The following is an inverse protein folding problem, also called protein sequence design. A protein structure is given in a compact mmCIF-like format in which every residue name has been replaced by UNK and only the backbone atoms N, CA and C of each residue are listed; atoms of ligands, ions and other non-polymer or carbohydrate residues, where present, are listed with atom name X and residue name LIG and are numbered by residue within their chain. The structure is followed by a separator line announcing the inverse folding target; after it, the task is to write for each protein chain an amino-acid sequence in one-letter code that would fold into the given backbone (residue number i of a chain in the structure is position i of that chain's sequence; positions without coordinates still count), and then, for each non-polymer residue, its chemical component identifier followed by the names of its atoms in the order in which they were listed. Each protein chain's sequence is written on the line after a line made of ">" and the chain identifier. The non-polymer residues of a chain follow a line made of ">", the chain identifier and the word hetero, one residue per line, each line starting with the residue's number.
data_IF_649231144739
#
_entry.id   IF_649231144739
#
_cell.length_a   1.000
_cell.length_b   1.000
_cell.length_c   1.000
_cell.angle_alpha   90.00
_cell.angle_beta   90.00
_cell.angle_gamma   90.00
#
_symmetry.space_group_name_H-M   'P 1'
#
loop_
_entity.id
_entity.type
_entity.pdbx_description
1 polymer ?
#
# COMPACT_ATOMS: atom_id res chain seq x y z
N UNK A 1 13.55 12.39 21.24
CA UNK A 1 11.99 12.75 20.97
C UNK A 1 11.49 10.82 20.57
N UNK A 2 10.71 10.37 21.10
CA UNK A 2 10.27 9.35 21.03
C UNK A 2 8.77 9.10 20.30
N UNK A 3 8.71 8.09 19.45
CA UNK A 3 7.15 8.20 18.33
C UNK A 3 6.73 7.28 18.23
N UNK A 4 5.76 7.02 18.34
CA UNK A 4 4.95 5.35 18.14
C UNK A 4 4.34 5.49 16.67
N UNK A 5 4.82 4.59 16.20
CA UNK A 5 4.13 4.30 14.32
C UNK A 5 2.80 2.90 15.14
N UNK A 6 1.45 3.33 14.30
CA UNK A 6 0.89 2.42 14.49
C UNK A 6 0.27 1.66 13.32
N UNK A 7 0.51 0.61 13.26
CA UNK A 7 0.25 0.22 11.79
C UNK A 7 -1.33 -0.71 11.85
N UNK A 8 -1.74 -1.46 10.56
CA UNK A 8 -2.56 -2.56 11.22
C UNK A 8 -1.94 -3.63 10.25
N UNK A 9 -2.03 -5.19 10.79
CA UNK A 9 -1.94 -6.40 10.20
C UNK A 9 -3.04 -6.74 9.14
N UNK A 10 -3.61 -5.98 8.32
CA UNK A 10 -4.42 -6.06 7.51
C UNK A 10 -3.77 -6.48 5.97
N UNK A 11 -2.33 -6.04 6.45
CA UNK A 11 -1.98 -6.64 4.52
C UNK A 11 -0.12 -5.94 4.61
N UNK A 12 0.42 -6.51 3.98
CA UNK A 12 2.22 -6.45 4.10
C UNK A 12 2.43 -4.31 3.52
N UNK A 13 1.72 -3.57 3.16
CA UNK A 13 1.74 -2.54 2.49
C UNK A 13 2.16 -1.43 4.19
N UNK A 14 0.82 -1.34 4.63
CA UNK A 14 0.85 -0.37 5.82
C UNK A 14 2.30 -0.50 7.08
N UNK A 15 2.36 -2.28 6.98
CA UNK A 15 3.88 -2.46 7.69
C UNK A 15 4.90 -2.39 6.92
N UNK A 16 4.95 -1.82 5.35
CA UNK A 16 6.39 -1.24 5.04
C UNK A 16 6.32 0.07 4.70
N UNK A 17 5.30 0.73 5.02
CA UNK A 17 5.53 2.17 5.23
C UNK A 17 5.78 2.56 6.88
N UNK A 18 4.96 1.62 7.77
CA UNK A 18 5.18 1.89 9.01
C UNK A 18 7.23 1.39 9.21
N UNK A 19 7.47 0.55 8.47
CA UNK A 19 9.48 0.55 8.39
C UNK A 19 10.01 1.63 7.61
N UNK A 20 9.33 1.99 6.78
CA UNK A 20 10.13 3.11 6.43
C UNK A 20 10.50 4.69 6.89
N UNK A 21 9.32 4.68 7.37
CA UNK A 21 9.28 5.46 8.19
C UNK A 21 9.87 5.72 9.84
N UNK A 22 10.27 4.06 10.22
CA UNK A 22 10.71 3.64 11.58
C UNK A 22 12.18 4.33 10.87
N UNK A 23 12.69 3.86 10.03
CA UNK A 23 13.67 3.66 9.70
C UNK A 23 14.54 5.72 9.50
N UNK A 24 13.53 6.10 8.61
CA UNK A 24 13.62 7.73 8.25
C UNK A 24 14.05 8.37 9.87
N UNK A 25 13.34 8.29 10.66
CA UNK A 25 12.76 8.67 11.90
C UNK A 25 14.34 8.50 12.92
N UNK A 26 14.71 7.13 12.84
CA UNK A 26 15.62 6.53 13.20
C UNK A 26 17.16 7.47 12.85
N UNK A 27 17.26 7.73 11.67
CA UNK A 27 18.59 8.15 11.12
C UNK A 27 18.40 9.67 11.83
N UNK A 28 17.25 10.20 11.81
CA UNK A 28 17.40 11.22 12.32
C UNK A 28 17.23 11.69 14.14
N UNK A 29 18.13 10.56 14.86
CA UNK A 29 17.99 10.25 16.44
C UNK A 29 16.72 10.50 17.00
N UNK A 30 15.64 9.69 16.60
CA UNK A 30 14.57 9.73 17.47
C UNK A 30 14.35 8.12 17.53
N UNK A 31 13.59 8.32 19.02
CA UNK A 31 13.29 6.84 19.16
C UNK A 31 12.00 6.06 18.76
N UNK A 32 11.72 4.93 18.43
CA UNK A 32 10.60 4.55 17.70
C UNK A 32 10.17 3.29 17.98
N UNK A 33 8.89 3.27 18.25
CA UNK A 33 8.09 2.14 18.59
C UNK A 33 6.73 1.66 17.51
N UNK A 34 6.87 0.72 17.20
CA UNK A 34 6.18 0.25 15.79
C UNK A 34 5.27 -0.88 16.46
N UNK A 35 3.78 -0.80 16.04
CA UNK A 35 2.70 -1.58 16.96
C UNK A 35 1.45 -1.73 16.65
N UNK A 36 0.35 -2.94 16.51
CA UNK A 36 -0.39 -3.20 15.72
C UNK A 36 -1.71 -2.35 16.77
N UNK A 37 -1.97 -1.55 15.82
CA UNK A 37 -3.50 -0.71 16.59
C UNK A 37 -4.80 -1.01 16.81
N UNK A 38 -5.00 -2.45 16.05
CA UNK A 38 -5.88 -3.16 16.29
C UNK A 38 -5.88 -3.73 17.18
N UNK A 39 -4.44 -4.06 18.31
CA UNK A 39 -4.52 -4.69 19.41
C UNK A 39 -5.25 -4.10 20.43
N UNK A 40 -5.19 -2.44 20.13
CA UNK A 40 -5.99 -2.03 21.45
C UNK A 40 -7.36 -1.60 21.44
N UNK A 41 -7.87 -2.42 20.35
CA UNK A 41 -9.32 -2.65 20.61
C UNK A 41 -9.79 -3.89 20.86
N UNK A 42 -8.93 -5.46 20.30
CA UNK A 42 -8.66 -6.65 21.14
C UNK A 42 -7.86 -7.22 20.99
N UNK A 43 -7.15 -8.52 21.52
CA UNK A 43 -6.17 -8.81 21.56
C UNK A 43 -6.51 -10.00 19.83
N UNK A 44 -7.71 -10.21 20.43
CA UNK A 44 -8.78 -11.39 19.73
C UNK A 44 -9.44 -10.80 18.31
N UNK A 45 -9.15 -9.74 18.55
CA UNK A 45 -10.12 -8.81 17.37
C UNK A 45 -8.82 -8.70 16.21
N UNK A 46 -7.64 -8.35 16.48
CA UNK A 46 -6.48 -8.28 15.44
C UNK A 46 -6.30 -9.82 15.06
N UNK A 47 -5.96 -11.05 15.55
CA UNK A 47 -5.99 -12.15 15.07
C UNK A 47 -7.33 -12.34 14.17
N UNK A 48 -8.21 -12.15 14.57
CA UNK A 48 -9.89 -12.69 14.09
C UNK A 48 -10.20 -11.72 12.44
N UNK A 49 -10.04 -10.54 12.90
CA UNK A 49 -10.12 -9.55 11.41
C UNK A 49 -9.04 -9.63 10.55
N UNK A 50 -7.78 -10.02 10.72
CA UNK A 50 -6.70 -10.33 10.26
C UNK A 50 -7.07 -11.51 8.94
N UNK A 51 -7.07 -12.41 9.74
CA UNK A 51 -7.58 -13.75 9.68
C UNK A 51 -8.66 -14.03 8.52
N UNK A 52 -9.79 -13.14 9.09
CA UNK A 52 -11.26 -13.21 8.51
C UNK A 52 -11.25 -11.68 6.88
N UNK A 53 -10.52 -11.41 7.05
CA UNK A 53 -10.24 -9.77 5.83
C UNK A 53 -9.57 -11.05 5.15
N UNK A 54 -8.20 -11.46 5.10
CA UNK A 54 -7.39 -12.62 4.16
C UNK A 54 -8.22 -13.16 3.55
N UNK A 55 -9.08 -14.18 4.61
CA UNK A 55 -9.91 -14.56 3.99
C UNK A 55 -10.55 -14.68 2.92
N UNK A 56 -11.85 -13.69 3.41
CA UNK A 56 -12.90 -13.03 2.90
C UNK A 56 -12.46 -12.53 1.20
N UNK A 57 -11.45 -11.50 1.47
CA UNK A 57 -10.42 -10.85 0.52
C UNK A 57 -10.56 -11.89 -1.18
N UNK A 58 -9.80 -13.24 -0.19
CA UNK A 58 -9.41 -14.04 -1.24
C UNK A 58 -10.58 -14.71 -1.93
N UNK A 59 -11.44 -15.30 -1.24
CA UNK A 59 -12.59 -16.22 -1.41
C UNK A 59 -13.71 -15.90 -2.32
N UNK A 60 -14.16 -14.17 -1.65
CA UNK A 60 -14.34 -13.65 -2.18
C UNK A 60 -14.79 -12.24 -2.95
N UNK A 61 -13.90 -11.85 -3.77
CA UNK A 61 -13.44 -10.76 -3.84
C UNK A 61 -14.52 -9.78 -4.71
N UNK A 62 -15.78 -9.84 -5.05
CA UNK A 62 -16.87 -9.43 -5.99
C UNK A 62 -17.92 -8.91 -5.10
N UNK A 63 -17.74 -10.20 -4.27
CA UNK A 63 -18.92 -9.67 -2.82
C UNK A 63 -17.88 -8.65 -1.91
N UNK A 64 -16.72 -8.57 -1.89
CA UNK A 64 -16.13 -7.60 -1.12
C UNK A 64 -16.02 -6.48 -1.35
N UNK A 65 -15.79 -6.29 -2.89
CA UNK A 65 -15.97 -4.99 -3.66
C UNK A 65 -17.31 -4.27 -3.69
N UNK A 66 -18.82 -5.45 -3.64
CA UNK A 66 -20.23 -5.00 -3.62
C UNK A 66 -19.98 -4.44 -2.04
N UNK A 67 -19.54 -5.13 -1.22
CA UNK A 67 -19.41 -4.69 0.31
C UNK A 67 -18.80 -3.51 0.49
N UNK A 68 -17.66 -3.49 0.03
CA UNK A 68 -16.91 -1.97 0.02
C UNK A 68 -17.68 -0.75 -0.58
N UNK A 69 -18.27 -1.01 -2.10
CA UNK A 69 -18.91 0.03 -2.69
C UNK A 69 -20.37 0.64 -1.87
N UNK A 70 -21.13 -0.50 -1.34
CA UNK A 70 -21.70 -0.56 -0.77
C UNK A 70 -21.75 0.52 1.06
N UNK A 71 -20.78 0.80 1.63
CA UNK A 71 -19.96 0.91 2.79
C UNK A 71 -19.79 2.11 2.29
N UNK A 72 -19.29 2.32 1.04
CA UNK A 72 -18.82 3.86 1.08
C UNK A 72 -19.82 4.67 0.89
N UNK A 73 -21.07 4.42 0.39
CA UNK A 73 -22.17 4.97 0.22
C UNK A 73 -23.11 5.21 1.22
N UNK A 74 -23.03 4.72 2.32
CA UNK A 74 -23.23 4.46 3.50
C UNK A 74 -22.78 5.70 4.69
N UNK A 75 -23.74 7.20 4.19
CA UNK A 75 -22.84 8.55 5.14
C UNK A 75 -22.99 8.12 6.86
N UNK A 76 -24.18 6.88 6.97
CA UNK A 76 -24.49 6.89 8.49
C UNK A 76 -23.07 6.02 9.01
N UNK A 77 -22.56 5.24 8.38
CA UNK A 77 -21.18 4.08 8.85
C UNK A 77 -19.79 5.23 9.27
N UNK A 78 -19.65 6.29 8.57
CA UNK A 78 -18.29 6.78 8.64
C UNK A 78 -18.83 8.31 9.63
N UNK A 79 -20.53 8.26 10.46
CA UNK A 79 -20.25 9.32 11.34
C UNK A 79 -19.30 9.00 12.45
N UNK A 80 -18.98 10.37 13.24
CA UNK A 80 -18.27 10.51 14.18
C UNK A 80 -18.92 9.57 15.57
N UNK A 81 -20.32 9.71 15.45
CA UNK A 81 -21.24 9.28 16.03
C UNK A 81 -21.70 7.47 16.45
N UNK A 82 -21.30 7.18 14.51
CA UNK A 82 -21.92 5.81 14.40
C UNK A 82 -20.96 4.53 15.54
N UNK A 83 -22.12 3.53 15.07
CA UNK A 83 -21.62 1.96 15.89
C UNK A 83 -20.31 1.77 15.86
N UNK A 84 -19.97 1.69 14.74
CA UNK A 84 -18.13 1.32 14.05
C UNK A 84 -17.15 2.51 14.87
N UNK A 85 -17.20 3.69 14.64
CA UNK A 85 -16.73 4.67 15.11
C UNK A 85 -16.85 4.56 16.88
N UNK A 86 -17.47 4.44 17.40
CA UNK A 86 -18.09 4.04 18.99
C UNK A 86 -17.31 2.51 19.34
N UNK A 87 -17.30 1.45 18.60
CA UNK A 87 -16.67 0.76 18.80
C UNK A 87 -14.90 0.69 18.93
N UNK A 88 -14.59 0.88 17.54
CA UNK A 88 -12.79 1.72 17.41
C UNK A 88 -12.37 2.25 18.78
N UNK A 89 -13.11 3.69 18.83
CA UNK A 89 -13.12 4.47 20.22
C UNK A 89 -12.63 4.02 21.53
N UNK A 90 -13.65 2.62 21.88
CA UNK A 90 -12.80 2.02 22.61
C UNK A 90 -11.27 1.69 23.23
N UNK A 91 -10.99 1.73 21.87
CA UNK A 91 -9.55 1.27 21.86
C UNK A 91 -8.71 2.55 22.20
N UNK A 92 -9.17 3.63 22.19
CA UNK A 92 -8.82 4.62 22.98
C UNK A 92 -8.56 5.01 24.20
N UNK A 93 -8.64 4.66 24.59
CA UNK A 93 -8.58 4.57 26.15
C UNK A 93 -7.38 3.67 26.73
N UNK A 94 -7.12 2.37 26.01
CA UNK A 94 -5.88 1.56 26.49
C UNK A 94 -4.48 2.34 25.22
N UNK A 95 -4.97 2.76 24.70
CA UNK A 95 -3.73 3.31 23.65
C UNK A 95 -3.63 4.91 24.43
N UNK A 96 -4.66 5.46 25.00
CA UNK A 96 -4.13 6.73 26.05
C UNK A 96 -3.35 6.46 27.44
N UNK A 97 -3.55 4.85 27.51
CA UNK A 97 -2.55 4.66 29.23
C UNK A 97 -1.40 4.59 28.21
N UNK A 98 -1.31 3.79 27.35
CA UNK A 98 0.37 3.75 26.49
C UNK A 98 1.00 4.81 26.41
N UNK A 99 0.16 5.93 25.88
CA UNK A 99 0.99 7.19 25.21
C UNK A 99 1.47 7.59 26.69
N UNK A 100 0.65 7.65 27.95
CA UNK A 100 0.86 8.45 28.82
C UNK A 100 2.34 8.06 29.61
N UNK A 101 1.96 6.00 29.90
CA UNK A 101 3.00 5.41 30.50
C UNK A 101 4.69 5.35 29.46
N UNK A 102 4.01 6.09 27.93
CA UNK A 102 5.47 5.56 27.17
C UNK A 102 6.19 6.72 26.79
N UNK A 103 5.98 7.95 27.29
CA UNK A 103 6.23 9.11 27.10
C UNK A 103 6.47 9.60 25.64
N UNK A 104 5.58 9.22 24.76
CA UNK A 104 5.67 9.64 23.45
C UNK A 104 5.30 10.93 22.84
N UNK A 105 6.19 11.73 22.42
CA UNK A 105 5.88 12.94 22.08
C UNK A 105 4.98 12.79 20.22
N UNK A 106 4.87 11.92 19.83
CA UNK A 106 4.14 12.08 18.06
C UNK A 106 3.81 10.59 18.20
N UNK A 107 2.33 10.25 17.53
CA UNK A 107 1.73 9.58 17.10
C UNK A 107 1.96 9.06 15.61
N UNK A 108 2.14 8.25 14.87
CA UNK A 108 1.90 8.50 13.14
C UNK A 108 1.24 7.39 13.15
N UNK A 109 -0.02 7.55 12.45
CA UNK A 109 -1.12 6.54 11.99
C UNK A 109 -1.15 5.96 10.52
N UNK A 110 -0.53 5.00 10.63
CA UNK A 110 -0.74 4.67 8.77
C UNK A 110 -1.30 3.48 8.00
N UNK A 111 -2.27 3.38 9.20
CA UNK A 111 -4.00 3.29 9.12
C UNK A 111 -5.33 4.18 9.28
N UNK A 112 -5.54 3.85 8.90
CA UNK A 112 -7.30 4.67 9.21
C UNK A 112 -7.46 4.27 10.74
N UNK A 113 -7.90 2.81 11.32
CA UNK A 113 -8.23 2.16 12.64
C UNK A 113 -7.50 3.56 13.65
N UNK A 114 -6.72 3.11 13.67
CA UNK A 114 -5.75 3.91 14.53
C UNK A 114 -5.49 5.42 14.80
N UNK A 115 -6.30 5.68 13.50
CA UNK A 115 -6.36 7.15 13.22
C UNK A 115 -7.61 7.63 14.18
N UNK A 116 -8.30 6.98 13.57
CA UNK A 116 -9.94 7.08 14.37
C UNK A 116 -9.92 7.13 16.15
N UNK A 117 -8.97 6.03 16.71
CA UNK A 117 -8.43 6.32 18.27
C UNK A 117 -7.91 7.47 18.79
N UNK A 118 -7.09 7.99 17.67
CA UNK A 118 -5.99 8.96 17.78
C UNK A 118 -7.06 10.10 18.02
N UNK A 119 -7.70 10.59 17.06
CA UNK A 119 -9.10 11.16 17.19
C UNK A 119 -9.49 11.61 17.83
N UNK A 120 -10.38 10.33 18.67
CA UNK A 120 -11.02 10.72 19.92
C UNK A 120 -10.46 10.74 21.68
N UNK A 121 -8.73 10.70 21.18
CA UNK A 121 -8.18 10.88 22.28
C UNK A 121 -8.17 12.55 21.97
N UNK A 122 -7.45 12.82 20.87
CA UNK A 122 -7.46 14.33 20.99
C UNK A 122 -8.71 15.18 21.57
N UNK A 123 -9.79 14.60 21.45
CA UNK A 123 -10.84 15.32 21.69
C UNK A 123 -11.14 14.98 23.60
N UNK A 124 -10.73 14.17 24.10
CA UNK A 124 -10.59 13.99 25.21
C UNK A 124 -9.41 14.76 26.11
N UNK A 125 -8.39 14.95 25.73
CA UNK A 125 -7.14 15.04 26.18
C UNK A 125 -6.22 16.05 25.13
N UNK A 126 -6.45 16.97 25.75
CA UNK A 126 -5.77 18.63 25.36
C UNK A 126 -4.75 18.23 25.61
N UNK A 127 -3.49 17.54 26.14
CA UNK A 127 -2.07 17.44 25.75
C UNK A 127 -1.68 15.80 25.28
N UNK A 128 -2.46 15.30 24.08
CA UNK A 128 -2.40 14.36 23.38
C UNK A 128 -1.12 14.31 22.60
N UNK A 129 -0.46 14.04 21.95
CA UNK A 129 1.07 13.71 21.49
C UNK A 129 1.01 14.09 19.96
N UNK A 130 1.55 15.01 19.38
CA UNK A 130 1.51 15.27 18.13
C UNK A 130 1.06 13.99 16.71
N UNK A 131 -0.31 13.98 16.57
CA UNK A 131 -0.88 13.02 15.53
C UNK A 131 -0.96 13.12 14.37
N UNK A 132 0.05 12.29 13.74
CA UNK A 132 0.47 12.36 12.04
C UNK A 132 -0.22 11.50 11.22
N UNK A 133 -1.54 10.93 10.58
CA UNK A 133 -1.84 10.06 9.72
C UNK A 133 -1.69 10.38 8.52
N UNK A 134 -1.07 9.00 7.54
CA UNK A 134 -0.38 8.82 6.28
C UNK A 134 -1.53 7.86 5.79
N UNK A 135 -1.71 8.70 5.01
CA UNK A 135 -2.79 8.54 3.67
C UNK A 135 -1.92 7.46 2.77
N UNK A 136 -2.52 6.21 2.57
CA UNK A 136 -2.04 5.28 1.40
C UNK A 136 -2.99 4.70 0.25
N UNK A 137 -3.87 5.58 0.00
CA UNK A 137 -4.31 5.48 -1.34
C UNK A 137 -4.99 6.92 -1.87
N UNK A 138 -4.84 6.87 -3.62
CA UNK A 138 -4.65 7.86 -4.04
C UNK A 138 -6.26 8.43 -3.89
N UNK A 139 -6.81 8.15 -3.63
CA UNK A 139 -8.45 9.25 -3.15
C UNK A 139 -8.59 8.82 -1.46
N UNK A 140 -9.48 10.37 -0.54
CA UNK A 140 -9.85 9.97 0.54
C UNK A 140 -10.99 9.46 0.77
N UNK A 141 -10.88 8.06 1.23
CA UNK A 141 -12.93 7.65 2.10
C UNK A 141 -13.19 8.80 3.22
N UNK A 142 -14.15 8.49 3.38
CA UNK A 142 -15.60 9.49 3.97
C UNK A 142 -14.65 9.22 5.18
N UNK A 143 -14.30 7.56 5.89
CA UNK A 143 -13.73 7.55 7.34
C UNK A 143 -12.54 7.85 7.63
N UNK A 144 -11.86 8.34 6.44
CA UNK A 144 -10.36 9.06 7.27
C UNK A 144 -10.59 11.13 6.66
N UNK A 145 -11.69 11.39 6.17
CA UNK A 145 -12.36 12.48 6.82
C UNK A 145 -12.75 12.84 8.04
N UNK A 146 -13.26 11.51 9.11
CA UNK A 146 -13.99 11.97 10.06
C UNK A 146 -12.64 12.30 11.30
N UNK A 147 -11.26 11.67 10.48
CA UNK A 147 -10.20 12.00 11.19
C UNK A 147 -9.31 13.51 11.49
N UNK A 148 -8.67 13.80 12.49
CA UNK A 148 -8.18 15.27 12.80
C UNK A 148 -6.81 15.40 13.46
N UNK A 149 -5.90 15.01 12.10
CA UNK A 149 -4.53 14.45 12.48
C UNK A 149 -3.75 16.16 12.67
N UNK A 150 -3.27 16.35 13.48
CA UNK A 150 -2.00 17.96 13.41
C UNK A 150 -1.68 18.01 11.64
N UNK A 151 -0.66 16.35 11.32
CA UNK A 151 -0.47 16.43 10.08
C UNK A 151 -1.10 15.13 9.12
N UNK A 152 -0.93 15.48 8.21
CA UNK A 152 -2.19 14.24 7.09
C UNK A 152 -1.71 14.28 5.81
N UNK A 153 -0.62 13.10 5.52
CA UNK A 153 0.37 12.84 4.33
C UNK A 153 -0.35 12.47 3.70
N UNK A 154 -0.53 13.20 2.46
CA UNK A 154 -1.33 12.35 1.28
C UNK A 154 -0.06 11.88 0.21
N UNK A 155 -0.74 11.19 -0.56
CA UNK A 155 0.30 10.45 -1.83
C UNK A 155 0.70 11.47 -2.69
N UNK A 156 -0.34 12.82 -3.39
CA UNK A 156 -0.08 13.88 -4.07
C UNK A 156 -0.69 14.64 -4.18
N UNK A 157 -0.30 16.10 -4.37
CA UNK A 157 -0.50 17.23 -4.29
C UNK A 157 -2.28 17.53 -4.43
N UNK A 158 -2.60 17.18 -6.03
CA UNK A 158 -3.17 17.14 -6.39
C UNK A 158 -4.74 16.44 -5.98
N UNK A 159 -4.56 15.15 -5.13
CA UNK A 159 -6.00 15.29 -3.95
C UNK A 159 -5.93 15.91 -2.42
N UNK A 160 -5.55 17.17 -2.74
CA UNK A 160 -5.81 18.04 -1.52
C UNK A 160 -7.09 18.33 -1.72
N UNK A 161 -7.70 18.78 -2.53
CA UNK A 161 -8.64 19.40 -2.61
C UNK A 161 -10.35 18.26 -1.67
N UNK A 162 -9.83 17.01 -2.74
CA UNK A 162 -11.15 15.95 -2.25
C UNK A 162 -10.17 15.49 -0.73
N UNK A 163 -9.03 15.59 -0.32
CA UNK A 163 -8.97 15.49 1.32
C UNK A 163 -9.85 17.05 1.91
N UNK A 164 -9.82 17.79 1.61
CA UNK A 164 -10.54 19.14 2.24
C UNK A 164 -11.93 18.82 1.73
N UNK A 165 -12.83 18.55 1.11
CA UNK A 165 -13.89 18.14 0.75
C UNK A 165 -14.34 16.90 1.74
N UNK A 166 -13.51 15.93 2.27
CA UNK A 166 -14.04 15.01 2.99
C UNK A 166 -14.18 15.44 4.47
N UNK A 167 -13.22 16.75 4.56
CA UNK A 167 -13.36 17.66 5.94
C UNK A 167 -11.94 17.41 6.66
N UNK A 168 -10.65 17.01 6.03
CA UNK A 168 -9.41 17.15 6.12
C UNK A 168 -8.92 18.73 6.12
N UNK A 169 -8.00 19.25 7.46
CA UNK A 169 -7.88 21.08 7.13
C UNK A 169 -6.41 21.36 6.53
N UNK A 170 -6.98 22.18 5.82
CA UNK A 170 -6.06 22.19 4.12
C UNK A 170 -4.43 22.50 4.87
N UNK A 171 -4.33 23.34 5.85
CA UNK A 171 -3.28 23.73 6.53
C UNK A 171 -1.87 22.39 7.35
N UNK A 172 -2.70 20.84 7.31
CA UNK A 172 -2.65 19.81 8.13
C UNK A 172 -1.72 19.29 7.05
N UNK A 173 -2.23 19.34 5.50
CA UNK A 173 -1.88 18.35 4.57
C UNK A 173 -0.13 18.38 3.91
N UNK A 174 0.24 17.75 3.46
CA UNK A 174 1.76 17.09 3.35
C UNK A 174 1.96 16.28 2.38
N UNK A 175 2.48 16.22 0.94
CA UNK A 175 2.84 15.42 0.15
C UNK A 175 4.25 14.94 -0.13
N UNK A 176 4.33 13.77 -0.39
CA UNK A 176 5.73 12.74 -0.60
C UNK A 176 5.89 12.21 -1.36
N UNK A 177 7.30 11.48 -2.02
CA UNK A 177 7.62 11.03 -3.39
C UNK A 177 8.94 9.87 -2.97
N UNK A 178 10.06 9.96 -3.58
CA UNK A 178 10.46 8.45 -4.83
C UNK A 178 12.17 8.39 -4.32
N UNK A 179 12.43 7.04 -4.89
CA UNK A 179 13.57 6.79 -4.90
C UNK A 179 14.17 5.22 -6.46
N UNK A 180 15.00 5.30 -7.06
CA UNK A 180 15.77 4.30 -8.07
C UNK A 180 16.39 2.94 -8.15
N UNK A 181 15.88 1.87 -8.45
CA UNK A 181 16.86 0.79 -8.49
C UNK A 181 17.73 0.82 -9.94
N UNK A 182 18.81 -0.78 -9.87
CA UNK A 182 19.40 -0.89 -10.85
C UNK A 182 18.99 -1.98 -11.13
N UNK A 183 18.19 -2.67 -11.99
CA UNK A 183 18.00 -3.79 -12.90
C UNK A 183 19.05 -4.95 -12.86
N UNK A 184 20.07 -4.92 -13.11
CA UNK A 184 20.98 -5.49 -13.61
C UNK A 184 21.66 -6.06 -12.12
N UNK A 185 22.28 -5.45 -10.89
CA UNK A 185 22.22 -5.72 -9.93
C UNK A 185 21.07 -6.16 -9.30
N UNK A 186 19.97 -5.94 -9.15
CA UNK A 186 18.74 -6.57 -8.69
C UNK A 186 18.49 -8.23 -9.40
N UNK A 187 18.85 -8.29 -11.01
CA UNK A 187 18.76 -9.71 -11.41
C UNK A 187 19.87 -10.45 -10.73
N UNK A 188 21.25 -10.26 -10.66
CA UNK A 188 22.25 -10.73 -9.94
C UNK A 188 22.11 -10.82 -8.19
N UNK A 189 21.54 -10.24 -7.70
CA UNK A 189 20.88 -10.88 -6.30
C UNK A 189 19.97 -11.48 -6.12
N UNK A 190 18.81 -11.73 -6.99
CA UNK A 190 17.97 -12.56 -7.26
C UNK A 190 18.33 -14.19 -7.80
N UNK A 191 19.61 -13.83 -8.28
CA UNK A 191 19.90 -15.23 -9.40
C UNK A 191 18.67 -15.36 -10.85
N UNK A 192 18.32 -14.48 -11.14
CA UNK A 192 17.92 -14.56 -12.04
C UNK A 192 18.54 -14.39 -13.51
N UNK A 193 18.07 -14.91 -14.67
CA UNK A 193 18.48 -14.63 -15.85
C UNK A 193 18.99 -13.13 -16.41
N UNK A 194 20.32 -12.70 -16.70
CA UNK A 194 20.73 -11.34 -17.10
C UNK A 194 20.33 -11.25 -18.54
N UNK A 195 19.88 -12.14 -19.30
CA UNK A 195 19.28 -11.73 -20.47
C UNK A 195 17.77 -12.18 -20.96
N UNK A 196 16.87 -11.61 -21.98
CA UNK A 196 15.71 -11.86 -21.72
C UNK A 196 15.05 -10.71 -20.99
N UNK A 197 13.77 -10.81 -21.30
CA UNK A 197 12.77 -9.89 -20.59
C UNK A 197 12.15 -10.64 -19.80
N UNK A 198 11.66 -9.83 -18.50
CA UNK A 198 11.23 -10.05 -17.41
C UNK A 198 9.85 -9.47 -16.91
N UNK A 199 8.92 -10.57 -16.77
CA UNK A 199 7.61 -9.77 -16.13
C UNK A 199 7.14 -10.35 -15.00
N UNK A 200 6.71 -9.38 -14.44
CA UNK A 200 6.61 -9.96 -12.76
C UNK A 200 5.11 -9.80 -12.10
N UNK A 201 4.35 -10.73 -11.64
CA UNK A 201 3.36 -10.81 -11.82
C UNK A 201 3.34 -10.84 -10.13
N UNK A 202 2.20 -9.73 -9.25
CA UNK A 202 2.44 -9.27 -8.01
C UNK A 202 0.60 -8.86 -7.71
N UNK A 203 -0.16 -9.53 -7.01
CA UNK A 203 -1.33 -9.34 -6.32
C UNK A 203 -1.26 -9.19 -5.26
N UNK A 204 0.07 -8.04 -4.41
CA UNK A 204 -0.15 -7.67 -3.07
C UNK A 204 0.37 -9.30 -2.02
N UNK A 205 0.57 -8.17 -0.72
CA UNK A 205 1.17 -9.61 -0.02
C UNK A 205 0.34 -10.94 0.27
N UNK A 206 -1.08 -10.68 -0.46
CA UNK A 206 -2.52 -11.57 0.54
C UNK A 206 -2.02 -12.90 -1.03
N UNK A 207 -2.06 -12.66 -2.16
CA UNK A 207 -1.62 -13.13 -3.09
C UNK A 207 -3.53 -13.81 -3.31
N UNK A 208 -4.33 -12.76 -4.77
CA UNK A 208 -5.25 -12.57 -5.15
C UNK A 208 -5.27 -12.91 -6.63
N UNK A 209 -6.30 -12.79 -7.11
CA UNK A 209 -6.64 -13.10 -8.55
C UNK A 209 -6.26 -14.45 -9.26
N UNK A 210 -6.77 -14.43 -10.43
CA UNK A 210 -6.17 -15.50 -11.70
C UNK A 210 -4.63 -15.97 -11.90
N UNK A 211 -4.01 -15.73 -11.05
CA UNK A 211 -2.37 -15.83 -11.12
C UNK A 211 -1.83 -16.60 -11.91
N UNK A 212 -2.83 -17.74 -11.58
CA UNK A 212 -2.41 -19.27 -11.94
C UNK A 212 -2.51 -19.31 -13.68
N UNK A 213 -4.18 -18.76 -14.38
CA UNK A 213 -4.26 -18.98 -15.82
C UNK A 213 -3.54 -17.92 -16.22
N UNK A 214 -3.29 -16.89 -15.79
CA UNK A 214 -2.29 -15.81 -16.56
C UNK A 214 -0.88 -16.42 -16.52
N UNK A 215 -0.36 -16.64 -15.48
CA UNK A 215 1.00 -17.61 -15.24
C UNK A 215 1.22 -18.75 -16.64
N UNK A 216 -0.04 -19.69 -16.77
CA UNK A 216 0.14 -20.78 -17.85
C UNK A 216 -0.30 -19.69 -19.47
N UNK A 217 -0.76 -19.09 -19.48
CA UNK A 217 -0.72 -18.33 -20.43
C UNK A 217 0.14 -17.78 -20.95
N UNK A 218 1.03 -17.16 -19.86
CA UNK A 218 2.31 -16.23 -20.36
C UNK A 218 3.32 -17.45 -20.50
N UNK A 219 3.14 -18.79 -19.97
CA UNK A 219 4.21 -19.69 -20.06
C UNK A 219 3.95 -20.28 -21.96
N UNK A 220 2.83 -20.28 -21.93
CA UNK A 220 2.91 -20.94 -23.71
C UNK A 220 3.42 -19.90 -24.61
N UNK A 221 3.31 -18.05 -24.60
CA UNK A 221 3.00 -16.92 -25.44
C UNK A 221 4.15 -16.75 -25.30
N UNK A 222 5.33 -16.25 -24.33
CA UNK A 222 6.66 -15.61 -24.06
C UNK A 222 7.31 -16.07 -25.28
N UNK A 223 8.26 -14.97 -25.92
CA UNK A 223 9.48 -15.37 -26.55
C UNK A 223 10.88 -16.06 -26.12
N UNK A 224 11.06 -17.23 -26.75
CA UNK A 224 12.49 -17.58 -26.06
C UNK A 224 13.74 -16.42 -25.43
N UNK A 225 14.09 -16.94 -24.15
CA UNK A 225 14.43 -16.22 -23.64
C UNK A 225 14.18 -15.79 -22.20
N UNK A 226 12.46 -15.17 -22.55
CA UNK A 226 11.79 -14.41 -21.90
C UNK A 226 11.57 -14.84 -20.51
N UNK A 227 10.85 -14.58 -19.77
CA UNK A 227 10.67 -15.26 -18.26
C UNK A 227 9.87 -14.43 -17.23
N UNK A 228 8.86 -15.27 -16.34
CA UNK A 228 8.40 -14.12 -15.69
C UNK A 228 8.26 -14.96 -14.36
N UNK A 229 8.39 -14.40 -13.05
CA UNK A 229 7.39 -14.56 -11.75
C UNK A 229 6.66 -14.04 -11.22
N UNK A 230 5.78 -14.95 -10.68
CA UNK A 230 4.60 -14.60 -9.45
C UNK A 230 4.69 -14.51 -8.23
N UNK A 231 4.72 -13.51 -7.69
CA UNK A 231 4.49 -13.46 -6.22
C UNK A 231 3.62 -13.64 -5.32
N UNK A 232 3.81 -14.61 -4.81
CA UNK A 232 2.09 -15.14 -4.52
C UNK A 232 1.94 -14.97 -2.99
N UNK A 233 2.95 -13.94 -2.51
CA UNK A 233 2.57 -13.50 -1.18
C UNK A 233 2.56 -14.57 -0.16
N UNK A 234 1.48 -14.85 0.78
CA UNK A 234 1.27 -15.30 1.96
C UNK A 234 0.31 -16.48 1.74
N UNK A 235 0.03 -16.03 -0.02
CA UNK A 235 -0.93 -17.35 -0.65
C UNK A 235 -0.08 -18.47 -0.66
N UNK A 236 0.11 -19.77 0.02
CA UNK A 236 0.59 -20.92 0.07
C UNK A 236 -0.24 -21.98 -0.95
N UNK A 237 -1.31 -21.63 -1.04
CA UNK A 237 -2.39 -22.75 -2.40
C UNK A 237 -1.96 -22.44 -3.80
N UNK A 238 -2.04 -20.80 -3.91
CA UNK A 238 -1.57 -20.09 -5.22
C UNK A 238 -0.41 -20.85 -5.64
N UNK A 239 0.74 -20.59 -4.34
CA UNK A 239 2.09 -21.34 -4.91
C UNK A 239 2.28 -22.58 -5.47
N UNK A 240 1.52 -23.61 -4.65
CA UNK A 240 1.90 -24.63 -4.74
C UNK A 240 1.06 -25.46 -5.87
N UNK A 241 -0.28 -24.72 -6.62
CA UNK A 241 -1.04 -25.04 -7.75
C UNK A 241 -0.27 -24.56 -8.95
N UNK A 242 0.75 -23.27 -8.74
CA UNK A 242 1.48 -22.64 -9.84
C UNK A 242 2.56 -24.06 -9.89
N UNK A 243 3.47 -24.66 -8.80
CA UNK A 243 4.58 -25.27 -8.90
C UNK A 243 3.87 -26.71 -9.72
N UNK A 244 2.86 -27.09 -9.10
CA UNK A 244 2.36 -28.28 -9.83
C UNK A 244 2.29 -28.27 -11.18
N UNK A 245 2.38 -27.29 -11.76
CA UNK A 245 1.76 -26.73 -13.66
C UNK A 245 2.58 -26.82 -13.89
N UNK A 246 3.77 -27.09 -13.28
CA UNK A 246 5.75 -27.53 -13.92
C UNK A 246 5.95 -26.47 -15.25
N UNK A 247 5.55 -24.94 -15.18
CA UNK A 247 5.71 -23.87 -16.28
C UNK A 247 7.51 -23.77 -16.50
N UNK A 248 7.70 -23.59 -17.71
CA UNK A 248 8.67 -23.53 -18.27
C UNK A 248 9.79 -22.25 -17.79
N UNK A 249 8.97 -21.22 -17.98
CA UNK A 249 9.39 -20.09 -17.96
C UNK A 249 9.03 -18.70 -17.26
N UNK A 250 7.89 -19.88 -16.31
CA UNK A 250 7.10 -18.84 -14.75
C UNK A 250 7.66 -19.64 -13.69
N UNK A 251 8.31 -18.59 -13.09
CA UNK A 251 8.84 -19.40 -11.01
C UNK A 251 7.67 -18.58 -10.30
N UNK A 252 7.22 -19.53 -9.23
CA UNK A 252 5.97 -19.46 -8.10
C UNK A 252 6.75 -18.73 -7.06
N UNK A 253 6.50 -17.75 -7.14
CA UNK A 253 7.22 -17.07 -5.67
C UNK A 253 6.58 -16.83 -4.14
N UNK A 254 6.78 -17.52 -3.27
CA UNK A 254 6.32 -16.99 -1.51
C UNK A 254 5.89 -15.91 -1.11
N UNK A 255 5.87 -16.05 0.15
CA UNK A 255 5.93 -14.69 0.87
C UNK A 255 7.84 -14.09 0.78
N UNK A 256 8.05 -13.26 0.23
CA UNK A 256 9.29 -12.78 0.62
C UNK A 256 9.47 -11.11 0.93
N UNK A 257 10.93 -11.01 1.42
CA UNK A 257 10.68 -9.57 2.18
C UNK A 257 11.50 -8.79 0.86
N UNK A 258 11.94 -9.34 -0.59
CA UNK A 258 12.90 -8.93 -1.60
C UNK A 258 12.21 -8.24 -2.60
N UNK A 259 10.57 -8.09 -2.43
CA UNK A 259 9.91 -7.62 -3.08
C UNK A 259 10.50 -6.23 -4.35
N UNK A 260 11.17 -5.40 -3.69
CA UNK A 260 11.77 -3.91 -4.16
C UNK A 260 12.48 -4.99 -5.32
N UNK A 261 13.55 -6.09 -4.69
CA UNK A 261 14.50 -6.64 -5.70
C UNK A 261 13.70 -7.15 -7.35
N UNK A 262 12.44 -7.61 -6.64
CA UNK A 262 11.90 -8.47 -7.88
C UNK A 262 11.03 -6.66 -8.95
N UNK A 263 10.85 -5.92 -8.46
CA UNK A 263 10.32 -4.57 -8.84
C UNK A 263 11.74 -3.93 -9.79
N UNK A 264 13.07 -3.79 -8.78
CA UNK A 264 13.92 -3.87 -9.97
C UNK A 264 14.24 -4.68 -10.70
N UNK A 265 14.00 -5.55 -11.01
CA UNK A 265 14.23 -6.30 -12.32
C UNK A 265 13.74 -6.68 -13.15
N UNK A 266 12.46 -6.36 -13.22
CA UNK A 266 11.65 -6.03 -13.89
C UNK A 266 11.35 -5.40 -15.00
N UNK A 267 10.78 -5.73 -16.12
CA UNK A 267 10.50 -5.38 -17.76
C UNK A 267 9.66 -4.37 -17.67
N UNK A 268 8.59 -5.33 -16.64
CA UNK A 268 7.02 -4.84 -16.50
C UNK A 268 6.67 -5.80 -15.21
N UNK A 269 5.99 -4.86 -14.80
CA UNK A 269 4.96 -5.34 -13.45
C UNK A 269 4.13 -5.16 -13.85
N UNK A 270 3.31 -6.51 -13.60
CA UNK A 270 1.62 -6.37 -13.76
C UNK A 270 1.30 -6.90 -12.28
N UNK A 271 0.37 -5.57 -11.73
CA UNK A 271 0.21 -5.32 -10.40
C UNK A 271 -1.45 -5.16 -10.29
N UNK A 272 -2.41 -5.26 -9.32
CA UNK A 272 -3.54 -5.22 -8.88
C UNK A 272 -3.25 -3.37 -8.43
N UNK A 273 -4.03 -2.31 -8.47
CA UNK A 273 -3.82 -1.13 -7.87
C UNK A 273 -3.81 -1.15 -6.56
N UNK A 274 -3.29 -1.72 -5.82
CA UNK A 274 -2.98 -1.42 -4.25
C UNK A 274 -2.41 -0.04 -4.10
N UNK A 275 -2.27 0.91 -3.38
CA UNK A 275 -1.47 2.43 -3.14
C UNK A 275 -0.13 2.06 -2.99
N UNK A 276 0.11 1.63 -1.87
CA UNK A 276 1.34 1.06 -1.69
C UNK A 276 2.04 0.36 -2.79
N UNK A 277 1.70 -0.75 -2.97
CA UNK A 277 2.47 -1.51 -4.67
C UNK A 277 2.50 -0.28 -6.01
N UNK A 278 1.53 0.22 -5.79
CA UNK A 278 1.97 0.93 -7.26
C UNK A 278 2.36 2.71 -6.69
N UNK A 279 2.91 2.89 -5.06
CA UNK A 279 3.74 3.85 -5.50
C UNK A 279 5.44 3.64 -5.02
N UNK A 280 5.39 2.28 -4.70
CA UNK A 280 6.89 1.56 -5.19
C UNK A 280 7.56 1.90 -6.08
N UNK A 281 6.24 0.69 -7.31
CA UNK A 281 6.89 0.84 -8.36
C UNK A 281 6.78 1.89 -9.38
N UNK A 282 5.97 2.81 -8.79
CA UNK A 282 6.44 4.04 -10.00
C UNK A 282 7.90 5.03 -8.61
N UNK A 283 7.77 4.74 -7.58
CA UNK A 283 9.20 5.31 -6.61
C UNK A 283 10.96 4.31 -8.01
N UNK A 284 10.29 3.58 -8.18
CA UNK A 284 11.61 2.62 -8.52
C UNK A 284 11.35 2.67 -10.20
N UNK A 285 10.93 3.26 -11.40
CA UNK A 285 10.82 3.83 -11.97
C UNK A 285 10.22 2.15 -13.18
N UNK A 286 9.86 1.34 -12.41
CA UNK A 286 9.18 0.00 -13.04
C UNK A 286 7.73 0.67 -14.30
N UNK A 287 8.07 -0.12 -14.74
CA UNK A 287 6.96 0.20 -16.18
C UNK A 287 5.76 -0.85 -15.54
N UNK A 288 4.68 0.05 -15.34
CA UNK A 288 3.44 -0.64 -14.72
C UNK A 288 2.34 -0.71 -15.39
N UNK A 289 1.69 -2.19 -15.09
CA UNK A 289 0.28 -2.49 -16.10
C UNK A 289 -0.17 -2.74 -14.81
N UNK A 290 -1.63 -1.99 -14.80
CA UNK A 290 -2.45 -2.55 -13.59
C UNK A 290 -3.70 -3.27 -14.02
N UNK A 291 -4.24 -3.71 -13.40
CA UNK A 291 -5.79 -4.82 -13.70
C UNK A 291 -6.32 -4.38 -11.95
N UNK A 292 -7.71 -3.98 -12.19
CA UNK A 292 -8.41 -3.84 -10.96
C UNK A 292 -8.96 -5.35 -10.76
N UNK A 293 -8.50 -6.00 -10.07
CA UNK A 293 -9.23 -7.00 -9.50
C UNK A 293 -10.33 -7.06 -8.33
N UNK A 294 -9.87 -5.97 -7.70
CA UNK A 294 -10.86 -6.30 -6.39
C UNK A 294 -11.70 -5.07 -6.21
N UNK A 295 -11.26 -3.72 -7.07
CA UNK A 295 -12.49 -2.64 -6.80
C UNK A 295 -12.15 -1.89 -5.75
N UNK A 296 -12.91 -0.94 -5.00
CA UNK A 296 -12.84 0.28 -4.31
C UNK A 296 -12.07 1.09 -4.23
N UNK A 297 -11.49 1.12 -3.73
CA UNK A 297 -9.67 2.48 -3.63
C UNK A 297 -8.81 2.09 -4.69
N UNK A 298 -8.85 1.00 -5.01
CA UNK A 298 -7.67 0.31 -5.77
C UNK A 298 -8.45 0.89 -7.60
N UNK A 299 -9.84 0.84 -7.56
CA UNK A 299 -10.44 1.16 -9.01
C UNK A 299 -9.90 3.26 -8.87
N UNK A 300 -10.37 3.79 -7.52
CA UNK A 300 -9.63 5.18 -8.12
C UNK A 300 -8.15 5.26 -7.92
N UNK A 301 -7.19 4.38 -7.15
CA UNK A 301 -5.71 4.44 -7.53
C UNK A 301 -5.74 4.24 -9.19
N UNK A 302 -6.00 2.99 -9.64
CA UNK A 302 -5.63 2.70 -10.86
C UNK A 302 -6.27 4.20 -11.97
N UNK A 303 -7.50 4.71 -11.64
CA UNK A 303 -7.62 6.04 -12.77
C UNK A 303 -6.79 7.08 -12.33
N UNK A 304 -6.38 7.23 -11.49
CA UNK A 304 -5.41 8.31 -10.88
C UNK A 304 -3.90 7.99 -11.27
N UNK A 305 -3.45 6.66 -11.49
CA UNK A 305 -2.13 6.60 -12.24
C UNK A 305 -1.97 6.13 -13.85
N UNK A 306 -3.28 6.41 -14.36
CA UNK A 306 -3.29 5.97 -15.26
C UNK A 306 -3.67 7.50 -16.15
N UNK A 307 -4.13 8.24 -15.56
CA UNK A 307 -4.49 9.97 -16.03
C UNK A 307 -3.30 10.74 -15.57
N UNK A 308 -2.67 10.28 -14.99
CA UNK A 308 -0.91 11.11 -15.07
C UNK A 308 0.24 9.83 -15.73
N UNK A 309 -0.62 9.05 -16.39
CA UNK A 309 0.46 8.69 -17.43
C UNK A 309 1.66 8.10 -16.97
N UNK A 310 1.54 7.19 -15.40
CA UNK A 310 2.64 6.32 -14.45
C UNK A 310 1.92 4.99 -14.74
N UNK A 311 1.21 4.41 -15.66
CA UNK A 311 0.80 3.16 -15.44
C UNK A 311 0.07 3.08 -16.55
N UNK A 312 0.26 1.77 -17.04
CA UNK A 312 -1.38 1.20 -18.27
C UNK A 312 -2.19 0.63 -17.03
N UNK A 313 -3.11 0.52 -17.92
CA UNK A 313 -4.22 -0.42 -17.53
C UNK A 313 -4.71 -1.86 -18.56
N UNK A 314 -5.62 -2.65 -17.94
CA UNK A 314 -6.37 -4.07 -18.88
C UNK A 314 -7.05 -4.66 -18.00
N UNK A 315 -7.52 -5.38 -18.41
CA UNK A 315 -8.92 -6.16 -18.30
C UNK A 315 -8.17 -7.26 -17.41
N UNK A 316 -8.95 -7.61 -16.34
CA UNK A 316 -8.60 -8.59 -15.71
C UNK A 316 -8.76 -10.31 -16.11
N UNK A 317 -9.11 -9.98 -17.20
CA UNK A 317 -9.43 -11.49 -17.76
C UNK A 317 -8.76 -11.67 -19.24
N UNK A 318 -7.85 -10.15 -19.22
CA UNK A 318 -7.14 -10.07 -20.65
C UNK A 318 -5.53 -9.87 -20.25
N UNK A 319 -4.94 -10.17 -18.86
CA UNK A 319 -3.68 -9.64 -18.31
C UNK A 319 -2.51 -9.97 -19.13
N UNK A 320 -1.99 -11.38 -19.53
CA UNK A 320 -1.16 -12.04 -20.06
C UNK A 320 -1.28 -11.44 -21.47
N UNK A 321 -2.10 -11.21 -21.97
CA UNK A 321 -2.34 -10.99 -24.01
C UNK A 321 -1.71 -9.44 -23.47
N UNK A 322 -2.13 -8.85 -22.46
CA UNK A 322 -2.18 -7.13 -22.29
C UNK A 322 -0.57 -7.08 -21.50
N UNK A 323 -0.01 -7.80 -20.83
CA UNK A 323 1.50 -7.74 -20.17
C UNK A 323 2.60 -7.76 -22.00
N UNK A 324 2.20 -9.27 -22.54
CA UNK A 324 2.97 -8.93 -23.53
C UNK A 324 3.02 -8.08 -24.72
N UNK A 325 1.86 -7.31 -25.19
CA UNK A 325 1.62 -6.55 -26.13
C UNK A 325 2.47 -5.07 -25.42
N UNK A 326 2.46 -5.17 -23.93
CA UNK A 326 3.34 -4.16 -22.95
C UNK A 326 4.18 -4.35 -23.00
N UNK A 327 4.75 -5.39 -23.10
CA UNK A 327 6.45 -5.93 -23.11
C UNK A 327 6.95 -5.67 -24.24
N UNK A 328 6.26 -5.31 -25.53
CA UNK A 328 6.58 -5.38 -27.08
C UNK A 328 6.74 -3.94 -27.32
N UNK A 329 5.66 -3.06 -26.42
CA UNK A 329 5.76 -1.48 -26.74
C UNK A 329 6.17 -0.49 -25.73
N UNK A 330 8.20 -0.74 -26.51
CA UNK A 330 9.18 0.36 -25.36
C UNK A 330 8.45 1.46 -25.51
N UNK A 331 8.05 2.22 -26.30
CA UNK A 331 7.76 3.57 -26.72
C UNK A 331 6.57 3.82 -25.43
N UNK A 332 5.58 3.31 -25.06
CA UNK A 332 5.06 3.11 -23.66
C UNK A 332 5.40 3.08 -22.63
N UNK A 333 5.89 2.33 -22.46
CA UNK A 333 7.02 1.90 -21.11
C UNK A 333 8.18 2.85 -20.74
N UNK A 334 8.26 3.44 -21.79
CA UNK A 334 9.56 4.70 -21.42
C UNK A 334 8.79 6.32 -21.38
N UNK A 335 8.13 5.77 -21.97
CA UNK A 335 6.93 6.83 -21.71
C UNK A 335 6.32 7.53 -20.19
N UNK A 336 5.76 6.07 -19.88
CA UNK A 336 5.13 5.87 -17.92
C UNK A 336 6.60 5.89 -17.48
N UNK A 337 7.69 5.20 -17.72
CA UNK A 337 8.89 5.80 -16.95
C UNK A 337 9.54 6.94 -16.64
N UNK A 338 9.41 7.93 -17.96
CA UNK A 338 9.44 9.13 -17.57
C UNK A 338 8.61 10.03 -16.82
N UNK A 339 7.41 9.49 -17.03
CA UNK A 339 6.43 10.67 -16.15
C UNK A 339 6.45 10.19 -14.67
N UNK A 340 6.71 9.00 -14.57
CA UNK A 340 7.23 8.58 -12.85
C UNK A 340 8.66 9.23 -12.62
N UNK A 341 9.35 9.34 -13.18
CA UNK A 341 10.55 9.78 -13.01
C UNK A 341 10.34 11.75 -12.57
N UNK A 342 9.95 12.16 -13.31
CA UNK A 342 9.12 13.37 -12.94
C UNK A 342 8.48 13.63 -11.80
N UNK A 343 7.29 13.10 -10.96
CA UNK A 343 6.54 13.20 -9.93
C UNK A 343 6.87 12.19 -8.74
N UNK A 344 8.16 11.71 -8.92
CA UNK A 344 8.09 10.49 -7.72
C UNK A 344 9.53 11.16 -7.26
N UNK A 345 10.29 11.55 -6.34
CA UNK A 345 11.55 11.69 -5.42
C UNK A 345 12.26 10.78 -4.40
N UNK A 346 11.23 9.74 -4.08
CA UNK A 346 11.83 9.11 -2.84
C UNK A 346 12.00 9.89 -1.82
N UNK A 347 11.47 10.72 -1.27
CA UNK A 347 11.66 11.58 -0.13
C UNK A 347 10.94 11.52 0.68
N UNK A 348 10.00 11.06 0.63
CA UNK A 348 8.54 10.93 1.13
C UNK A 348 8.82 10.88 2.81
N UNK A 349 9.19 9.60 2.96
CA UNK A 349 9.37 9.38 4.71
C UNK A 349 10.50 10.54 5.08
N UNK A 350 11.29 10.92 4.42
CA UNK A 350 12.12 11.27 5.23
C UNK A 350 11.32 13.09 5.06
N UNK A 351 10.50 13.40 4.42
CA UNK A 351 9.84 14.38 4.64
C UNK A 351 8.87 14.17 5.55
N UNK A 352 8.27 13.49 6.10
CA UNK A 352 7.00 13.05 7.26
C UNK A 352 7.68 13.22 8.46
N UNK A 353 9.23 12.36 8.36
CA UNK A 353 9.48 12.44 9.56
C UNK A 353 10.03 13.66 10.18
N UNK A 354 10.39 14.90 8.88
CA UNK A 354 10.83 15.98 9.25
C UNK A 354 9.64 16.68 10.05
N UNK A 355 8.53 16.63 9.09
CA UNK A 355 7.24 17.28 9.50
C UNK A 355 7.09 16.91 10.92
N UNK A 356 7.01 15.84 11.14
CA UNK A 356 6.71 14.66 12.63
C UNK A 356 7.65 15.59 13.75
N UNK A 357 8.50 15.57 12.96
CA UNK A 357 9.98 16.28 14.28
C UNK A 357 10.28 17.72 14.25
N UNK A 358 9.55 18.13 13.42
CA UNK A 358 9.52 19.59 13.76
C UNK A 358 8.17 20.29 14.42
N UNK A 359 7.32 19.37 14.11
CA UNK A 359 5.69 19.83 14.78
C UNK A 359 5.87 19.56 16.48
N UNK A 360 6.79 18.81 16.98
CA UNK A 360 6.67 18.39 18.39
C UNK A 360 7.74 19.25 19.21
N UNK A 361 8.41 20.22 18.05
CA UNK A 361 9.68 21.16 18.82
C UNK A 361 8.86 22.44 18.81
N UNK A 362 7.73 22.63 18.37
CA UNK A 362 6.67 24.06 18.69
C UNK A 362 5.55 23.46 19.64
#
# INVERSE_FOLDING_TARGET
>A
MRVLILTCNTGGGHNAVAAALRDSLQRRSASCDVMDGLGFISKKASKFVSKWHTRFYRRYPRLYKAGYMSAEGDKEMDRRDGPVYRYIARGARRLGRTLQSGGYDAVVCVHVIPAMMMTALKQAWSACPVFCFVATDYTCSPTVGACTPDICVIPHQELADEFVSCGIARDTLLPAGREHGDRAAARRALGLPETGRHIVLMSGSIGCGPMGDVAEDLDMRMADGDFATVLCGSNKQMRYALELRRLYRVEAVGFTTQVQLYMDSADVLVSKPGGISITEAGTRGVPLLLADMVGGCETRNEAFFTAHGWAASCPPDNMAASALAFLEDEQQRQAITAAQSHDFDGLAADRVAAAVLARCRK
#
